data_IF_638299174020
#
_entry.id   IF_638299174020
#
_cell.length_a   1.000
_cell.length_b   1.000
_cell.length_c   1.000
_cell.angle_alpha   90.00
_cell.angle_beta   90.00
_cell.angle_gamma   90.00
#
_symmetry.space_group_name_H-M   'P 1'
#
loop_
_entity.id
_entity.type
_entity.pdbx_description
1 polymer ?
#
# COMPACT_ATOMS: atom_id res chain seq x y z
N UNK A 1 -15.28 27.02 38.87
CA UNK A 1 -16.11 25.72 38.85
C UNK A 1 -16.21 25.55 37.81
N UNK A 2 -16.27 24.26 37.19
CA UNK A 2 -16.85 23.52 36.88
C UNK A 2 -17.41 22.33 37.68
N UNK A 3 -18.92 22.29 37.85
CA UNK A 3 -19.12 21.16 39.10
C UNK A 3 -19.04 19.82 37.86
N UNK A 4 -18.73 18.65 39.33
CA UNK A 4 -18.36 17.59 39.24
C UNK A 4 -19.36 17.27 38.72
N UNK A 5 -19.46 16.05 37.62
CA UNK A 5 -20.65 15.50 36.80
C UNK A 5 -20.80 16.25 35.64
N UNK A 6 -20.37 17.34 35.31
CA UNK A 6 -21.02 18.46 34.23
C UNK A 6 -20.56 17.92 32.54
N UNK A 7 -20.05 16.68 32.71
CA UNK A 7 -19.42 15.99 31.27
C UNK A 7 -20.02 15.25 31.07
N UNK A 8 -20.49 15.23 29.59
CA UNK A 8 -21.16 14.05 29.03
C UNK A 8 -20.49 13.70 27.84
N UNK A 9 -19.37 12.75 27.74
CA UNK A 9 -19.12 12.03 26.37
C UNK A 9 -19.83 10.97 25.67
N UNK A 10 -20.48 11.69 24.43
CA UNK A 10 -21.17 10.86 23.42
C UNK A 10 -20.02 10.31 22.34
N UNK A 11 -20.65 9.16 22.12
CA UNK A 11 -19.78 8.74 20.76
C UNK A 11 -20.79 8.13 19.73
N UNK A 12 -20.76 8.87 18.85
CA UNK A 12 -21.35 8.63 17.73
C UNK A 12 -20.45 7.52 16.75
N UNK A 13 -20.75 6.03 16.52
CA UNK A 13 -19.70 5.29 16.02
C UNK A 13 -20.71 5.03 14.51
N UNK A 14 -20.18 5.18 13.44
CA UNK A 14 -20.52 4.50 12.25
C UNK A 14 -19.48 3.32 11.91
N UNK A 15 -20.12 2.21 11.91
CA UNK A 15 -19.38 0.80 10.46
C UNK A 15 -19.20 1.72 8.99
N UNK A 16 -18.32 1.23 8.62
CA UNK A 16 -18.46 1.99 7.46
C UNK A 16 -17.81 0.23 6.32
N UNK A 17 -17.97 -0.81 5.28
CA UNK A 17 -17.58 -1.81 4.95
C UNK A 17 -16.27 -1.20 4.55
N UNK A 18 -15.20 -2.04 4.26
CA UNK A 18 -13.80 -1.79 3.80
C UNK A 18 -14.06 -2.34 2.72
N UNK A 19 -13.05 -2.19 1.71
CA UNK A 19 -12.41 -3.23 0.50
C UNK A 19 -11.13 -3.47 0.69
N UNK A 20 -10.54 -4.27 0.05
CA UNK A 20 -8.99 -5.14 -0.11
C UNK A 20 -8.69 -4.30 -1.41
N UNK A 21 -7.19 -3.92 -0.94
CA UNK A 21 -5.94 -3.32 -2.07
C UNK A 21 -4.76 -4.04 -1.72
N UNK A 22 -4.61 -4.82 -3.38
CA UNK A 22 -3.64 -6.07 -3.40
C UNK A 22 -2.75 -4.90 -4.24
N UNK A 23 -1.00 -5.18 -3.94
CA UNK A 23 -0.27 -4.61 -4.91
C UNK A 23 0.35 -5.52 -5.14
N UNK A 24 0.58 -5.79 -6.45
CA UNK A 24 1.20 -6.63 -7.15
C UNK A 24 2.95 -5.89 -7.84
N UNK A 25 4.09 -6.23 -7.88
CA UNK A 25 5.14 -6.02 -8.60
C UNK A 25 5.82 -6.92 -8.90
N UNK A 26 5.23 -7.20 -10.55
CA UNK A 26 5.91 -8.28 -11.15
C UNK A 26 6.87 -7.73 -12.52
N UNK A 27 8.74 -7.49 -11.65
CA UNK A 27 9.75 -6.90 -12.24
C UNK A 27 10.69 -7.79 -11.61
N UNK A 28 11.64 -8.49 -12.51
CA UNK A 28 12.67 -9.42 -12.15
C UNK A 28 13.77 -8.93 -10.98
N UNK A 29 13.91 -7.13 -11.85
CA UNK A 29 15.07 -6.45 -10.80
C UNK A 29 14.83 -6.61 -9.16
N UNK A 30 13.67 -6.83 -8.60
CA UNK A 30 13.37 -6.48 -7.56
C UNK A 30 13.63 -8.39 -6.79
N UNK A 31 14.01 -8.02 -5.85
CA UNK A 31 14.11 -9.28 -4.99
C UNK A 31 12.85 -10.45 -4.68
N UNK A 32 12.97 -11.83 -5.11
CA UNK A 32 11.83 -12.71 -4.89
C UNK A 32 11.08 -11.69 -3.25
N UNK A 33 10.18 -12.63 -3.00
CA UNK A 33 9.46 -12.58 -1.97
C UNK A 33 9.93 -13.52 -0.85
N UNK A 34 10.24 -12.90 0.04
CA UNK A 34 10.56 -13.23 1.38
C UNK A 34 10.51 -15.02 2.09
N UNK A 35 9.35 -15.41 1.50
CA UNK A 35 9.01 -16.85 1.53
C UNK A 35 9.12 -17.56 0.06
N UNK A 36 9.65 -17.12 -0.44
CA UNK A 36 10.41 -18.06 -2.41
C UNK A 36 11.72 -18.46 -1.77
N UNK A 37 11.96 -20.15 -2.36
CA UNK A 37 13.18 -20.89 -1.48
C UNK A 37 14.37 -19.97 -1.99
N UNK A 38 13.98 -18.72 -3.27
CA UNK A 38 15.12 -18.46 -4.40
C UNK A 38 15.94 -17.22 -3.72
N UNK A 39 17.12 -17.27 -2.97
CA UNK A 39 17.53 -15.79 -3.00
C UNK A 39 18.21 -14.66 -3.84
N UNK A 40 17.70 -13.31 -3.62
CA UNK A 40 18.01 -12.67 -3.97
C UNK A 40 19.69 -12.29 -4.48
N UNK A 41 19.70 -11.77 -5.64
CA UNK A 41 21.34 -11.16 -6.17
C UNK A 41 20.72 -10.32 -5.43
N UNK A 42 22.95 -9.70 -5.48
CA UNK A 42 23.42 -8.39 -4.30
C UNK A 42 22.42 -7.78 -5.18
N UNK A 43 22.56 -7.17 -6.92
CA UNK A 43 21.81 -6.53 -7.31
C UNK A 43 20.33 -6.04 -7.44
N UNK A 44 19.68 -7.19 -7.12
CA UNK A 44 18.24 -7.65 -7.07
C UNK A 44 18.08 -6.37 -5.62
N UNK A 45 18.51 -7.04 -4.59
CA UNK A 45 18.33 -6.52 -3.08
C UNK A 45 19.32 -4.88 -3.13
N UNK A 46 19.84 -4.50 -3.72
CA UNK A 46 20.37 -3.30 -3.96
C UNK A 46 19.01 -2.41 -4.48
N UNK A 47 18.46 -3.29 -6.03
CA UNK A 47 17.28 -2.17 -6.69
C UNK A 47 16.34 -1.77 -6.01
N UNK A 48 16.07 -3.73 -4.59
CA UNK A 48 14.75 -3.10 -3.97
C UNK A 48 14.88 -2.46 -2.64
N UNK A 49 16.38 -2.14 -2.33
CA UNK A 49 16.83 -1.25 -1.39
C UNK A 49 16.62 -0.02 -1.59
N UNK A 50 16.72 0.66 -2.75
CA UNK A 50 17.21 1.66 -3.73
C UNK A 50 15.47 2.04 -3.83
N UNK A 51 14.06 1.30 -3.82
CA UNK A 51 12.99 1.62 -4.24
C UNK A 51 11.78 1.92 -3.02
N UNK A 52 10.35 2.42 -3.10
CA UNK A 52 9.98 2.33 -2.51
C UNK A 52 8.42 2.21 -3.09
N UNK A 53 7.72 2.06 -2.75
CA UNK A 53 6.08 2.50 -2.73
C UNK A 53 5.03 2.91 -2.34
N UNK A 54 4.65 3.98 -2.57
CA UNK A 54 3.49 5.00 -1.60
C UNK A 54 2.41 4.92 -2.15
N UNK A 55 1.33 4.22 -1.34
CA UNK A 55 0.32 4.57 -0.96
C UNK A 55 -0.75 5.95 -1.10
N UNK A 56 -1.35 6.48 -2.06
CA UNK A 56 -1.79 7.74 -1.34
C UNK A 56 -3.33 7.67 -1.65
N UNK A 57 -3.94 8.71 -0.97
CA UNK A 57 -5.25 8.95 -1.00
C UNK A 57 -5.31 9.84 -2.66
N UNK A 58 -6.99 9.79 -2.55
CA UNK A 58 -7.20 10.54 -3.60
C UNK A 58 -6.84 12.23 -3.72
N UNK A 59 -6.78 12.44 -2.46
CA UNK A 59 -6.13 14.24 -2.96
C UNK A 59 -4.70 13.99 -2.59
N UNK A 60 -3.45 12.84 -2.82
CA UNK A 60 -2.14 12.92 -3.03
C UNK A 60 -2.07 12.69 -2.27
N UNK A 61 -1.96 12.44 -0.85
CA UNK A 61 -2.07 12.51 0.33
C UNK A 61 -1.22 10.72 1.09
N UNK A 62 -0.24 11.24 0.97
CA UNK A 62 0.80 9.71 1.88
C UNK A 62 0.14 9.03 2.57
N UNK A 63 -0.66 7.61 2.57
CA UNK A 63 -1.48 7.07 3.60
C UNK A 63 -0.33 5.75 4.23
N UNK A 64 0.74 5.31 3.01
CA UNK A 64 1.45 4.26 3.61
C UNK A 64 2.60 4.15 2.72
N UNK A 65 3.69 3.69 3.54
CA UNK A 65 5.10 3.72 2.41
C UNK A 65 5.67 2.16 2.62
N UNK A 66 5.86 1.39 1.69
CA UNK A 66 6.87 0.28 1.81
C UNK A 66 8.06 0.15 0.84
N UNK A 67 9.13 -0.04 2.40
CA UNK A 67 10.57 -0.19 1.67
C UNK A 67 11.09 -1.49 2.41
N UNK A 68 12.39 -2.44 2.41
CA UNK A 68 12.50 -2.33 0.75
C UNK A 68 11.63 -2.58 -0.08
N UNK A 69 11.08 -2.72 -1.35
CA UNK A 69 10.32 -3.28 -2.27
C UNK A 69 10.68 -4.76 -2.89
N UNK A 70 9.89 -5.50 -2.68
CA UNK A 70 10.41 -7.06 -3.64
C UNK A 70 8.91 -7.41 -4.76
N UNK A 71 9.44 -8.18 -5.77
CA UNK A 71 8.32 -8.54 -6.98
C UNK A 71 7.29 -9.58 -5.49
N UNK A 72 6.21 -9.75 -6.20
CA UNK A 72 5.07 -10.27 -5.88
C UNK A 72 4.21 -9.12 -5.46
N UNK A 73 2.72 -9.83 -4.87
CA UNK A 73 1.81 -9.10 -3.63
C UNK A 73 2.87 -9.14 -2.35
N UNK A 74 2.02 -8.23 -1.42
CA UNK A 74 2.54 -8.05 0.03
C UNK A 74 3.39 -7.44 0.32
N UNK A 75 4.19 -6.10 -0.59
CA UNK A 75 4.77 -5.45 -0.16
C UNK A 75 3.93 -4.09 0.81
N UNK A 76 2.54 -4.15 0.91
CA UNK A 76 2.02 -3.69 2.31
C UNK A 76 1.37 -4.49 3.32
N UNK A 77 1.29 -5.78 3.05
CA UNK A 77 0.48 -6.76 3.50
C UNK A 77 -0.59 -6.72 3.05
N UNK A 78 -1.70 -6.95 3.80
CA UNK A 78 -3.72 -6.56 3.64
C UNK A 78 -4.31 -5.59 3.49
N UNK A 79 -4.25 -5.03 3.05
CA UNK A 79 -4.74 -3.28 3.17
C UNK A 79 -6.51 -3.28 3.11
N UNK A 80 -7.47 -2.77 4.16
CA UNK A 80 -8.29 -2.98 3.96
C UNK A 80 -8.76 -0.96 4.34
N UNK A 81 -9.33 -0.49 3.16
CA UNK A 81 -9.86 0.63 2.74
C UNK A 81 -11.16 0.81 2.66
N UNK A 82 -11.57 2.06 2.83
CA UNK A 82 -12.47 2.72 2.76
C UNK A 82 -12.46 2.79 1.09
N UNK A 83 -14.13 2.62 0.67
CA UNK A 83 -14.20 3.25 -0.50
C UNK A 83 -13.90 4.32 -0.84
N UNK A 84 -13.78 4.20 -2.26
CA UNK A 84 -12.54 5.38 -2.58
C UNK A 84 -11.72 5.80 -4.09
N UNK A 85 -11.08 6.40 -4.20
CA UNK A 85 -10.05 6.36 -5.46
C UNK A 85 -8.67 6.78 -4.10
N UNK A 86 -7.66 5.66 -5.16
CA UNK A 86 -6.56 5.63 -4.57
C UNK A 86 -5.64 5.66 -5.82
N UNK A 87 -4.29 6.09 -5.82
CA UNK A 87 -3.14 5.83 -6.12
C UNK A 87 -1.95 5.11 -4.97
N UNK A 88 -1.10 4.30 -6.16
CA UNK A 88 0.33 3.30 -5.59
C UNK A 88 1.23 4.29 -6.81
N UNK A 89 2.07 4.38 -6.09
CA UNK A 89 3.16 5.26 -6.71
C UNK A 89 4.38 4.16 -6.38
N UNK A 90 5.40 3.29 -7.36
CA UNK A 90 6.48 2.68 -7.25
C UNK A 90 7.61 3.67 -7.84
N UNK A 91 8.52 4.44 -6.56
CA UNK A 91 9.61 5.17 -7.09
C UNK A 91 10.91 3.68 -6.86
N UNK A 92 11.75 4.03 -8.18
CA UNK A 92 12.67 3.15 -8.03
C UNK A 92 13.76 3.84 -9.15
N UNK A 93 15.15 2.77 -9.18
CA UNK A 93 16.19 3.52 -9.76
C UNK A 93 15.64 3.53 -11.63
N UNK A 94 15.14 3.14 -12.22
CA UNK A 94 14.43 2.97 -13.06
C UNK A 94 13.21 4.04 -13.70
N UNK A 95 12.84 4.51 -12.64
CA UNK A 95 12.31 5.93 -12.76
C UNK A 95 10.85 5.43 -11.84
N UNK A 96 9.87 6.51 -11.41
CA UNK A 96 8.65 6.43 -11.04
C UNK A 96 7.58 6.25 -12.05
N UNK A 97 6.65 5.36 -11.55
CA UNK A 97 5.55 4.89 -11.92
C UNK A 97 3.98 4.90 -11.24
N UNK A 98 3.14 5.32 -11.65
CA UNK A 98 1.97 5.48 -10.62
C UNK A 98 0.62 4.30 -11.87
N UNK A 99 0.46 3.79 -10.50
CA UNK A 99 -1.68 2.91 -10.56
C UNK A 99 -2.19 3.44 -9.80
N UNK A 100 -3.42 3.99 -10.56
CA UNK A 100 -5.17 3.83 -10.06
C UNK A 100 -5.45 3.62 -9.96
N UNK A 101 -6.63 3.40 -8.29
CA UNK A 101 -7.28 2.05 -8.51
C UNK A 101 -8.33 2.49 -7.51
N UNK A 102 -9.62 2.36 -7.69
CA UNK A 102 -10.61 2.33 -6.81
C UNK A 102 -10.84 1.31 -6.23
N UNK A 103 -11.40 1.51 -4.96
CA UNK A 103 -11.74 0.94 -3.83
C UNK A 103 -12.92 0.53 -3.90
N UNK A 104 -13.88 -0.44 -4.05
CA UNK A 104 -14.84 -0.73 -3.95
C UNK A 104 -15.47 -1.73 -2.01
N UNK A 105 -16.59 -1.29 -1.72
CA UNK A 105 -17.02 -1.80 -0.17
C UNK A 105 -17.54 -2.88 -0.26
N UNK A 106 -16.71 -4.23 0.38
CA UNK A 106 -16.97 -5.78 0.05
C UNK A 106 -15.74 -6.55 -0.75
N UNK A 107 -15.01 -5.60 -1.91
CA UNK A 107 -14.33 -5.82 -2.97
C UNK A 107 -12.65 -5.83 -2.53
N UNK A 108 -12.06 -6.87 -3.65
CA UNK A 108 -10.64 -6.27 -3.92
C UNK A 108 -10.16 -5.43 -5.20
N UNK A 109 -9.56 -4.63 -5.32
CA UNK A 109 -8.74 -3.73 -5.71
C UNK A 109 -7.38 -4.32 -6.09
N UNK A 110 -7.03 -4.25 -7.33
CA UNK A 110 -5.34 -4.57 -7.73
C UNK A 110 -4.77 -3.57 -8.18
N UNK A 111 -3.40 -3.06 -7.68
CA UNK A 111 -2.43 -2.52 -8.47
C UNK A 111 -1.09 -3.30 -9.19
N UNK A 112 -1.16 -3.45 -10.45
CA UNK A 112 0.05 -4.35 -10.75
C UNK A 112 1.32 -3.51 -11.58
N UNK A 113 2.20 -3.23 -11.21
CA UNK A 113 3.44 -2.71 -11.55
C UNK A 113 4.18 -4.14 -12.27
N UNK A 114 4.68 -3.46 -13.91
CA UNK A 114 5.11 -4.97 -14.87
C UNK A 114 6.32 -4.29 -15.22
N UNK A 115 7.74 -5.46 -15.15
CA UNK A 115 8.58 -5.06 -15.96
C UNK A 115 8.41 -4.86 -16.82
N UNK A 116 9.29 -3.31 -17.67
CA UNK A 116 9.35 -3.20 -19.58
C UNK A 116 10.12 -3.95 -19.63
#
# INVERSE_FOLDING_TARGET
VVAAGASEVRLDAALAACGTLAVTVRDERFPPPGFEKVKATGEQDAFGRASRLLLLDGEGRTLRTASPVRRGALNFGWLALLPGEYAVRLESPAGAREERVRVEAGSEATAVFRGE
#
